data_IF_629228607363
#
_entry.id   IF_629228607363
#
_cell.length_a   1.000
_cell.length_b   1.000
_cell.length_c   1.000
_cell.angle_alpha   90.00
_cell.angle_beta   90.00
_cell.angle_gamma   90.00
#
_symmetry.space_group_name_H-M   'P 1'
#
loop_
_entity.id
_entity.type
_entity.pdbx_description
1 polymer ?
#
# COMPACT_ATOMS: atom_id res chain seq x y z
N UNK A 1 16.47 -13.03 -33.72
CA UNK A 1 15.17 -12.78 -33.03
C UNK A 1 13.85 -12.65 -32.95
N UNK A 2 12.83 -13.50 -33.13
CA UNK A 2 11.75 -12.85 -33.69
C UNK A 2 11.04 -12.06 -33.01
N UNK A 3 10.08 -11.19 -33.95
CA UNK A 3 8.76 -10.37 -32.78
C UNK A 3 7.52 -11.26 -32.61
N UNK A 4 7.51 -11.99 -31.56
CA UNK A 4 6.52 -12.53 -31.07
C UNK A 4 5.73 -11.32 -29.99
N UNK A 5 5.18 -10.39 -30.20
CA UNK A 5 4.22 -10.02 -30.01
C UNK A 5 2.52 -10.14 -29.87
N UNK A 6 2.22 -10.18 -28.52
CA UNK A 6 0.89 -10.66 -28.12
C UNK A 6 -0.35 -9.91 -28.82
N UNK A 7 -0.72 -10.26 -29.22
CA UNK A 7 -1.95 -9.43 -30.09
C UNK A 7 -2.94 -9.72 -29.47
N UNK A 8 -4.11 -8.75 -29.22
CA UNK A 8 -5.45 -8.95 -28.74
C UNK A 8 -5.45 -9.30 -27.14
N UNK A 9 -4.42 -8.58 -26.16
CA UNK A 9 -4.49 -8.34 -25.07
C UNK A 9 -6.11 -8.17 -24.59
N UNK A 10 -6.76 -9.07 -23.73
CA UNK A 10 -7.94 -8.76 -22.95
C UNK A 10 -7.50 -8.56 -21.40
N UNK A 11 -7.64 -6.55 -20.62
CA UNK A 11 -7.62 -6.82 -19.37
C UNK A 11 -8.73 -6.67 -19.06
N UNK A 12 -9.10 -7.79 -17.45
CA UNK A 12 -10.01 -7.49 -16.35
C UNK A 12 -9.18 -7.06 -15.25
N UNK A 13 -10.46 -6.23 -14.87
CA UNK A 13 -9.81 -5.24 -13.83
C UNK A 13 -10.95 -6.04 -12.78
N UNK A 14 -10.27 -6.76 -11.50
CA UNK A 14 -10.74 -6.50 -9.92
C UNK A 14 -10.32 -6.00 -9.15
N UNK A 15 -11.53 -5.69 -8.41
CA UNK A 15 -11.31 -5.02 -6.72
C UNK A 15 -10.98 -6.04 -5.95
N UNK A 16 -9.66 -6.20 -5.49
CA UNK A 16 -8.93 -7.43 -4.70
C UNK A 16 -9.17 -6.85 -3.07
N UNK A 17 -10.46 -7.52 -1.97
CA UNK A 17 -10.28 -6.67 -0.70
C UNK A 17 -8.99 -6.55 -0.17
N UNK A 18 -8.84 -5.66 0.95
CA UNK A 18 -7.92 -5.77 1.89
C UNK A 18 -8.23 -6.65 3.25
N UNK A 19 -7.67 -7.88 3.48
CA UNK A 19 -8.19 -8.99 4.93
C UNK A 19 -9.76 -9.51 4.40
N UNK A 20 -10.25 -10.41 5.19
CA UNK A 20 -10.95 -11.79 5.07
C UNK A 20 -12.32 -10.93 5.52
N UNK A 21 -12.61 -9.75 5.27
CA UNK A 21 -14.41 -8.76 5.34
C UNK A 21 -15.13 -9.62 3.98
N UNK A 22 -14.94 -9.78 2.93
CA UNK A 22 -15.61 -9.87 1.70
C UNK A 22 -15.98 -11.04 1.79
N UNK A 23 -17.57 -11.04 0.97
CA UNK A 23 -18.37 -11.85 1.33
C UNK A 23 -17.82 -13.05 -0.12
N UNK A 24 -18.23 -14.41 -0.06
CA UNK A 24 -17.69 -15.24 -1.08
C UNK A 24 -15.84 -15.98 -0.71
N UNK A 25 -16.42 -17.33 -0.58
CA UNK A 25 -15.22 -17.56 -0.37
C UNK A 25 -13.46 -17.75 -0.80
N UNK A 26 -13.77 -17.13 -2.34
CA UNK A 26 -12.89 -16.75 -2.80
C UNK A 26 -11.89 -15.32 -3.12
N UNK A 27 -12.96 -14.70 -2.65
CA UNK A 27 -12.52 -13.18 -2.29
C UNK A 27 -12.03 -13.27 -1.05
N UNK A 28 -12.46 -13.89 -0.01
CA UNK A 28 -12.06 -13.73 1.37
C UNK A 28 -10.72 -14.36 1.45
N UNK A 29 -10.12 -15.23 0.77
CA UNK A 29 -8.58 -16.17 0.72
C UNK A 29 -7.77 -15.11 -0.05
N UNK A 30 -8.27 -14.52 -1.24
CA UNK A 30 -7.28 -13.29 -2.08
C UNK A 30 -6.89 -12.11 -0.73
N UNK A 31 -8.46 -12.19 -0.16
CA UNK A 31 -7.94 -10.26 0.36
C UNK A 31 -7.13 -11.49 1.94
N UNK A 32 -7.10 -12.22 2.35
CA UNK A 32 -5.48 -12.75 3.29
C UNK A 32 -4.52 -12.05 2.69
N UNK A 33 -4.14 -12.96 1.51
CA UNK A 33 -3.23 -12.97 1.11
C UNK A 33 -2.55 -11.50 0.58
N UNK A 34 -3.93 -10.59 0.22
CA UNK A 34 -3.17 -9.17 0.12
C UNK A 34 -3.09 -8.52 0.99
N UNK A 35 -4.02 -8.60 2.04
CA UNK A 35 -3.35 -8.34 3.52
C UNK A 35 -2.11 -8.75 4.20
N UNK A 36 -1.79 -9.75 3.95
CA UNK A 36 -0.36 -10.21 4.35
C UNK A 36 0.87 -9.65 3.62
N UNK A 37 0.84 -9.21 2.24
CA UNK A 37 1.38 -8.86 0.94
C UNK A 37 1.64 -7.52 1.69
N UNK A 38 0.57 -6.63 2.01
CA UNK A 38 0.56 -5.63 2.59
C UNK A 38 1.24 -5.20 4.25
N UNK A 39 0.82 -5.93 4.80
CA UNK A 39 1.48 -5.85 6.15
C UNK A 39 3.34 -6.19 6.22
N UNK A 40 3.52 -7.40 5.55
CA UNK A 40 4.94 -7.52 5.49
C UNK A 40 5.60 -6.51 4.54
N UNK A 41 4.72 -5.68 3.37
CA UNK A 41 5.63 -4.45 2.63
C UNK A 41 5.35 -3.30 3.96
N UNK A 42 4.50 -2.77 4.28
CA UNK A 42 4.06 -1.71 5.24
C UNK A 42 5.06 -0.84 5.45
N UNK A 43 6.30 -0.99 5.68
CA UNK A 43 7.40 -0.04 5.88
C UNK A 43 7.66 0.52 4.75
N UNK A 44 7.96 -0.35 3.78
CA UNK A 44 8.49 0.33 2.28
C UNK A 44 7.53 0.92 1.35
N UNK A 45 6.25 0.63 1.86
CA UNK A 45 4.79 1.75 1.46
C UNK A 45 4.75 2.99 2.38
N UNK A 46 5.22 2.69 3.41
CA UNK A 46 5.33 4.06 4.63
C UNK A 46 6.24 4.66 4.14
N UNK A 47 7.98 4.22 3.75
CA UNK A 47 8.61 4.76 3.30
C UNK A 47 8.64 6.12 1.97
N UNK A 48 8.06 5.00 1.18
CA UNK A 48 7.12 5.97 -0.23
C UNK A 48 6.55 6.59 -0.20
N UNK A 49 5.34 6.92 0.77
CA UNK A 49 4.16 7.66 1.21
C UNK A 49 4.82 9.14 1.53
N UNK A 50 5.85 8.65 2.44
CA UNK A 50 6.21 10.34 3.33
C UNK A 50 7.53 10.77 2.39
N UNK A 51 8.27 9.89 2.01
CA UNK A 51 8.91 10.48 1.04
C UNK A 51 8.82 11.38 -0.61
N UNK A 52 8.03 10.54 -1.29
CA UNK A 52 7.62 10.90 -2.31
C UNK A 52 6.47 11.41 -2.25
N UNK A 53 4.78 11.10 -1.54
CA UNK A 53 4.01 11.86 -1.52
C UNK A 53 4.19 13.54 -0.91
N UNK A 54 4.72 12.92 0.34
CA UNK A 54 4.66 14.04 1.57
C UNK A 54 6.19 15.11 1.63
N UNK A 55 7.08 14.70 0.52
CA UNK A 55 8.78 14.88 0.58
C UNK A 55 9.39 15.42 1.74
N UNK A 56 9.04 14.21 2.89
CA UNK A 56 9.96 14.40 3.95
C UNK A 56 11.33 13.61 3.87
N UNK A 57 12.29 14.22 4.18
CA UNK A 57 14.06 13.91 4.82
C UNK A 57 13.83 12.51 5.01
N UNK A 58 14.84 11.42 5.13
CA UNK A 58 15.11 10.40 5.45
C UNK A 58 15.61 10.40 7.21
N UNK A 59 15.92 11.65 7.55
CA UNK A 59 16.43 11.87 8.63
C UNK A 59 14.90 12.24 9.93
N UNK A 60 14.28 12.86 9.10
CA UNK A 60 13.03 13.12 9.76
C UNK A 60 12.49 11.97 9.38
N UNK A 61 11.77 11.21 9.04
CA UNK A 61 11.57 9.76 8.85
C UNK A 61 12.09 8.47 10.37
N UNK A 62 13.10 8.76 9.79
CA UNK A 62 14.19 7.62 10.90
C UNK A 62 13.65 8.03 12.34
N UNK A 63 13.66 9.08 12.65
CA UNK A 63 13.21 9.50 13.85
C UNK A 63 12.24 9.10 14.38
N UNK A 64 10.98 8.73 13.70
CA UNK A 64 9.72 7.87 14.12
C UNK A 64 10.06 6.21 13.95
N UNK A 65 10.05 5.97 15.69
CA UNK A 65 10.38 4.41 15.32
C UNK A 65 9.70 3.49 14.79
N UNK A 66 8.26 3.77 14.50
CA UNK A 66 7.59 2.57 14.02
C UNK A 66 6.45 3.16 13.53
N UNK A 67 6.17 2.77 11.94
CA UNK A 67 4.60 2.65 11.53
C UNK A 67 3.49 3.69 11.77
N UNK A 68 3.21 3.15 12.73
CA UNK A 68 2.42 3.41 13.54
C UNK A 68 2.10 5.02 14.40
N UNK A 69 3.20 5.07 14.76
CA UNK A 69 3.58 6.60 15.37
C UNK A 69 3.95 7.35 14.03
N UNK A 70 4.14 6.95 13.05
CA UNK A 70 4.59 7.81 11.46
C UNK A 70 2.89 8.28 11.13
N UNK A 71 2.03 7.21 11.14
CA UNK A 71 0.31 7.76 10.84
C UNK A 71 0.04 8.10 12.25
N UNK A 72 0.00 8.49 13.05
CA UNK A 72 -0.57 9.39 14.36
C UNK A 72 -0.33 10.84 13.85
N UNK A 73 1.31 10.87 13.47
CA UNK A 73 2.23 12.13 13.49
C UNK A 73 1.40 13.19 12.31
N UNK A 74 1.13 12.08 10.87
CA UNK A 74 0.40 12.23 9.75
C UNK A 74 -0.66 12.88 10.05
N UNK A 75 -1.60 12.28 10.94
CA UNK A 75 -3.10 12.56 11.63
C UNK A 75 -3.12 13.91 12.29
N UNK A 76 -1.99 14.32 12.97
CA UNK A 76 -2.08 15.11 13.74
C UNK A 76 -2.06 16.62 12.64
N UNK A 77 -0.78 16.48 11.51
CA UNK A 77 -0.62 17.60 10.86
C UNK A 77 -1.88 17.86 10.01
N UNK A 78 -2.59 16.71 9.61
CA UNK A 78 -3.59 17.28 8.79
C UNK A 78 -4.83 18.30 9.94
N UNK A 79 -4.98 17.66 10.91
CA UNK A 79 -5.69 18.41 12.37
C UNK A 79 -5.31 19.83 12.21
N UNK A 80 -4.38 20.50 12.18
CA UNK A 80 -3.52 21.73 12.34
C UNK A 80 -4.12 22.54 10.64
N UNK A 81 -4.39 21.76 9.78
CA UNK A 81 -4.36 22.51 8.50
C UNK A 81 -6.29 22.79 7.96
N UNK A 82 -6.30 22.91 9.23
CA UNK A 82 -8.22 22.86 9.29
C UNK A 82 -8.50 23.79 10.05
#
# INVERSE_FOLDING_TARGET
MGKAGFVNIKIQRFKIPIGPWSEGNKLKQLGIFALQDILEGLEAFSLHVFTQGLQWSMDELQKIPNVFSKLWVYWQMKQKSL
#
